data_IF_278686902160
#
_entry.id   IF_278686902160
#
_cell.length_a   1.000
_cell.length_b   1.000
_cell.length_c   1.000
_cell.angle_alpha   90.00
_cell.angle_beta   90.00
_cell.angle_gamma   90.00
#
_symmetry.space_group_name_H-M   'P 1'
#
loop_
_entity.id
_entity.type
_entity.pdbx_description
1 polymer ?
#
# COMPACT_ATOMS: atom_id res chain seq x y z
N UNK A 1 33.16 -53.19 -35.78
CA UNK A 1 31.72 -52.45 -35.93
C UNK A 1 31.02 -52.97 -34.88
N UNK A 2 30.72 -52.72 -33.60
CA UNK A 2 29.50 -53.10 -33.21
C UNK A 2 28.29 -52.49 -32.91
N UNK A 3 27.37 -53.12 -33.62
CA UNK A 3 26.40 -52.67 -33.62
C UNK A 3 25.72 -51.78 -32.24
N UNK A 4 25.14 -51.13 -32.54
CA UNK A 4 24.45 -50.39 -31.06
C UNK A 4 23.24 -51.27 -30.69
N UNK A 5 23.51 -51.63 -29.55
CA UNK A 5 22.20 -52.41 -28.90
C UNK A 5 21.21 -51.29 -28.62
N UNK A 6 19.91 -52.43 -29.42
CA UNK A 6 18.45 -51.48 -29.29
C UNK A 6 18.61 -51.47 -27.59
N UNK A 7 18.02 -50.24 -27.26
CA UNK A 7 17.61 -49.98 -25.53
C UNK A 7 16.51 -51.33 -25.23
N UNK A 8 16.96 -51.89 -24.19
CA UNK A 8 16.03 -53.26 -23.60
C UNK A 8 14.43 -52.25 -23.09
N UNK A 9 13.51 -53.11 -23.45
CA UNK A 9 12.12 -52.79 -23.69
C UNK A 9 12.08 -52.29 -22.03
N UNK A 10 12.39 -53.49 -21.14
CA UNK A 10 12.34 -53.02 -19.67
C UNK A 10 12.64 -51.69 -19.19
N UNK A 11 14.07 -51.14 -19.48
CA UNK A 11 15.03 -50.26 -19.31
C UNK A 11 13.85 -48.48 -20.03
N UNK A 12 13.11 -48.90 -21.01
CA UNK A 12 12.10 -48.30 -21.44
C UNK A 12 11.11 -47.60 -20.88
N UNK A 13 10.32 -49.01 -20.18
CA UNK A 13 9.47 -49.24 -19.29
C UNK A 13 9.55 -48.43 -18.11
N UNK A 14 10.95 -48.43 -17.72
CA UNK A 14 11.23 -47.81 -16.20
C UNK A 14 11.11 -46.23 -16.49
N UNK A 15 12.18 -46.12 -17.78
CA UNK A 15 11.91 -44.42 -18.08
C UNK A 15 11.17 -43.63 -18.24
N UNK A 16 10.04 -43.99 -18.65
CA UNK A 16 9.22 -44.14 -19.06
C UNK A 16 7.89 -43.77 -17.91
N UNK A 17 7.94 -44.82 -17.17
CA UNK A 17 7.35 -44.58 -15.65
C UNK A 17 7.58 -43.32 -14.50
N UNK A 18 8.89 -43.12 -13.93
CA UNK A 18 9.93 -42.55 -14.31
C UNK A 18 9.74 -41.30 -14.10
N UNK A 19 9.31 -40.62 -15.82
CA UNK A 19 9.22 -39.69 -16.20
C UNK A 19 7.20 -39.44 -15.70
N UNK A 20 6.55 -40.33 -16.12
CA UNK A 20 4.82 -40.17 -15.45
C UNK A 20 4.77 -39.83 -14.09
N UNK A 21 5.75 -40.49 -13.38
CA UNK A 21 5.43 -40.10 -12.17
C UNK A 21 6.56 -38.68 -11.75
N UNK A 22 7.13 -38.08 -12.31
CA UNK A 22 7.80 -37.06 -12.23
C UNK A 22 6.42 -35.77 -12.33
N UNK A 23 6.31 -36.44 -14.23
CA UNK A 23 5.18 -35.32 -14.66
C UNK A 23 3.97 -34.90 -13.51
N UNK A 24 3.54 -36.11 -12.57
CA UNK A 24 2.02 -36.28 -11.69
C UNK A 24 2.82 -35.41 -10.86
N UNK A 25 3.76 -35.80 -9.66
CA UNK A 25 4.62 -34.76 -8.75
C UNK A 25 4.64 -33.24 -9.34
N UNK A 26 5.52 -32.88 -10.40
CA UNK A 26 5.37 -31.53 -10.94
C UNK A 26 3.84 -30.46 -10.86
N UNK A 27 3.16 -31.59 -11.51
CA UNK A 27 1.84 -30.91 -11.48
C UNK A 27 0.79 -31.13 -10.21
N UNK A 28 0.70 -31.66 -9.58
CA UNK A 28 0.86 -31.21 -8.03
C UNK A 28 0.85 -30.17 -7.58
N UNK A 29 2.56 -29.97 -7.35
CA UNK A 29 3.26 -28.88 -7.28
C UNK A 29 2.91 -27.93 -7.66
N UNK A 30 2.66 -27.98 -9.05
CA UNK A 30 1.52 -26.62 -9.90
C UNK A 30 0.47 -26.07 -9.13
N UNK A 31 -0.05 -27.32 -8.86
CA UNK A 31 -1.61 -26.83 -8.48
C UNK A 31 -1.81 -26.11 -6.56
N UNK A 32 -0.73 -26.91 -6.21
CA UNK A 32 -0.53 -26.64 -4.36
C UNK A 32 0.03 -25.02 -4.68
N UNK A 33 1.09 -24.55 -5.32
CA UNK A 33 1.52 -23.14 -5.60
C UNK A 33 0.31 -22.10 -6.04
N UNK A 34 -0.45 -22.66 -7.07
CA UNK A 34 -1.48 -21.83 -7.17
C UNK A 34 -2.40 -21.54 -6.30
N UNK A 35 -2.92 -22.84 -5.74
CA UNK A 35 -3.68 -22.34 -4.70
C UNK A 35 -3.42 -21.57 -3.78
N UNK A 36 -1.43 -21.62 -2.83
CA UNK A 36 -1.45 -20.86 -2.10
C UNK A 36 -1.28 -19.20 -2.81
N UNK A 37 -1.35 -19.13 -4.08
CA UNK A 37 -1.33 -17.94 -4.83
C UNK A 37 -2.13 -17.32 -4.61
N UNK A 38 -3.56 -17.97 -5.05
CA UNK A 38 -4.87 -17.56 -4.74
C UNK A 38 -5.42 -17.08 -3.64
N UNK A 39 -5.31 -18.03 -2.66
CA UNK A 39 -5.66 -17.91 -0.91
C UNK A 39 -5.10 -16.83 -0.22
N UNK A 40 -3.53 -16.59 -0.71
CA UNK A 40 -3.10 -15.33 -0.37
C UNK A 40 -3.18 -13.92 -1.28
N UNK A 41 -3.86 -13.63 -2.11
CA UNK A 41 -3.45 -13.11 -3.29
C UNK A 41 -2.12 -12.51 -4.13
N UNK A 42 -1.71 -13.48 -4.18
CA UNK A 42 0.08 -13.11 -4.51
C UNK A 42 -0.19 -13.63 -6.17
N UNK A 43 0.79 -13.23 -6.48
CA UNK A 43 0.77 -13.47 -7.75
C UNK A 43 2.94 -13.24 -7.76
N UNK A 44 3.14 -14.12 -8.69
CA UNK A 44 4.67 -14.19 -9.01
C UNK A 44 5.21 -13.43 -10.39
N UNK A 45 6.43 -12.46 -10.48
CA UNK A 45 6.97 -12.55 -12.37
C UNK A 45 8.22 -12.42 -12.10
N UNK A 46 8.97 -13.23 -13.40
CA UNK A 46 10.08 -13.91 -13.58
C UNK A 46 10.45 -12.64 -15.20
N UNK A 47 10.91 -11.79 -14.88
CA UNK A 47 11.47 -10.89 -16.15
C UNK A 47 12.97 -11.14 -16.75
N UNK A 48 13.12 -11.52 -17.90
CA UNK A 48 14.19 -11.91 -18.70
C UNK A 48 14.65 -10.22 -19.25
N UNK A 49 15.51 -9.57 -18.91
CA UNK A 49 15.97 -8.10 -19.39
C UNK A 49 16.12 -8.32 -20.39
N UNK A 50 17.54 -8.81 -20.94
CA UNK A 50 17.85 -9.11 -22.68
C UNK A 50 16.59 -8.76 -23.39
N UNK A 51 15.76 -9.97 -23.42
CA UNK A 51 14.49 -9.78 -24.42
C UNK A 51 13.08 -9.26 -24.28
N UNK A 52 13.15 -8.44 -23.09
CA UNK A 52 11.85 -7.81 -22.39
C UNK A 52 11.11 -8.87 -22.60
N UNK A 53 11.14 -10.04 -22.17
CA UNK A 53 10.09 -11.19 -21.72
C UNK A 53 9.95 -11.25 -20.04
N UNK A 54 8.54 -11.48 -20.13
CA UNK A 54 8.60 -11.06 -18.88
C UNK A 54 7.23 -12.55 -17.93
N UNK A 55 7.35 -13.15 -17.48
CA UNK A 55 6.56 -14.27 -17.36
C UNK A 55 5.88 -13.95 -16.11
N UNK A 56 4.01 -13.68 -15.72
CA UNK A 56 3.52 -13.69 -15.06
C UNK A 56 2.94 -14.96 -14.46
N UNK A 57 2.31 -15.72 -12.95
CA UNK A 57 1.68 -16.39 -12.94
C UNK A 57 0.35 -15.97 -12.98
N UNK A 58 -0.45 -16.85 -13.24
CA UNK A 58 -1.99 -16.61 -13.59
C UNK A 58 -2.66 -15.75 -12.43
N UNK A 59 -2.17 -16.15 -11.61
CA UNK A 59 -2.83 -15.10 -9.74
C UNK A 59 -2.42 -13.60 -10.26
N UNK A 60 -1.17 -13.13 -10.57
CA UNK A 60 -0.78 -11.72 -11.33
C UNK A 60 -1.75 -11.30 -12.40
N UNK A 61 -1.69 -12.20 -13.13
CA UNK A 61 -3.04 -11.64 -14.63
C UNK A 61 -4.00 -11.22 -13.81
N UNK A 62 -4.90 -12.17 -12.93
CA UNK A 62 -5.84 -12.13 -12.03
C UNK A 62 -6.18 -10.76 -11.40
N UNK A 63 -4.82 -10.56 -10.59
CA UNK A 63 -5.09 -9.36 -9.59
C UNK A 63 -4.83 -7.96 -10.49
N UNK A 64 -4.16 -8.28 -11.99
CA UNK A 64 -4.36 -7.11 -12.59
C UNK A 64 -5.86 -6.72 -13.94
N UNK A 65 -6.30 -8.26 -13.17
CA UNK A 65 -8.02 -7.90 -13.95
C UNK A 65 -8.21 -8.63 -15.42
N UNK A 66 -7.19 -9.32 -15.62
CA UNK A 66 -7.14 -10.40 -16.83
C UNK A 66 -7.00 -11.27 -16.97
N UNK A 67 -7.53 -12.20 -17.69
CA UNK A 67 -7.39 -13.50 -17.49
C UNK A 67 -5.74 -13.91 -17.81
N UNK A 68 -5.64 -15.46 -17.36
CA UNK A 68 -4.12 -15.82 -17.00
C UNK A 68 -3.90 -15.72 -19.13
N UNK A 69 -2.89 -15.84 -19.22
CA UNK A 69 -1.95 -15.72 -20.39
C UNK A 69 -2.90 -14.81 -21.35
N UNK A 70 -3.64 -13.92 -21.13
CA UNK A 70 -4.26 -13.29 -22.30
C UNK A 70 -3.61 -12.23 -22.81
N UNK A 71 -2.52 -11.96 -22.60
CA UNK A 71 -1.26 -11.10 -23.82
C UNK A 71 0.48 -11.37 -22.80
N UNK A 72 0.89 -10.77 -23.88
CA UNK A 72 2.61 -11.47 -23.18
C UNK A 72 3.11 -9.99 -22.26
N UNK A 73 3.51 -10.48 -21.26
CA UNK A 73 3.79 -9.21 -20.34
C UNK A 73 5.18 -8.83 -20.67
N UNK A 74 5.46 -7.70 -20.54
CA UNK A 74 6.77 -7.09 -20.66
C UNK A 74 7.17 -5.63 -19.55
N UNK A 75 8.18 -5.11 -19.37
CA UNK A 75 7.93 -4.61 -18.66
C UNK A 75 7.68 -2.45 -19.44
N UNK A 76 7.59 -2.83 -20.39
CA UNK A 76 6.59 -1.24 -20.80
C UNK A 76 4.99 -1.95 -20.79
N UNK A 77 4.88 -3.09 -20.45
CA UNK A 77 3.59 -2.79 -20.55
C UNK A 77 3.03 -2.99 -18.96
N UNK A 78 4.01 -3.38 -18.23
CA UNK A 78 3.99 -3.22 -16.60
C UNK A 78 3.64 -1.92 -16.63
N UNK A 79 4.58 -0.98 -16.67
CA UNK A 79 4.49 0.50 -16.33
C UNK A 79 3.19 1.15 -16.90
N UNK A 80 2.91 0.44 -17.87
CA UNK A 80 1.20 1.01 -18.49
C UNK A 80 -0.36 1.05 -18.06
N UNK A 81 0.13 0.02 -16.73
CA UNK A 81 -1.06 -0.54 -15.82
C UNK A 81 -0.71 0.39 -14.30
N UNK A 82 0.65 1.25 -13.99
CA UNK A 82 1.02 1.59 -13.22
C UNK A 82 -0.01 2.91 -13.01
N UNK A 83 -0.32 3.49 -11.42
CA UNK A 83 -1.34 4.90 -11.73
C UNK A 83 0.20 6.29 -12.16
N UNK A 84 -0.17 6.79 -13.02
CA UNK A 84 0.68 8.02 -13.68
C UNK A 84 1.72 8.31 -12.48
N UNK A 85 0.76 8.89 -11.09
CA UNK A 85 2.50 9.06 -10.47
C UNK A 85 3.41 8.42 -10.29
N UNK A 86 2.65 6.96 -9.87
CA UNK A 86 3.75 5.93 -9.47
C UNK A 86 4.94 5.79 -10.60
N UNK A 87 4.79 5.76 -11.90
CA UNK A 87 5.48 5.69 -12.67
C UNK A 87 6.95 5.56 -12.58
N UNK A 88 7.58 6.85 -12.07
CA UNK A 88 8.94 7.34 -12.25
C UNK A 88 9.04 6.99 -10.93
N UNK A 89 8.78 6.94 -9.41
CA UNK A 89 9.20 6.50 -8.56
C UNK A 89 9.74 5.18 -8.68
N UNK A 90 8.61 3.73 -9.27
CA UNK A 90 8.84 2.77 -9.99
C UNK A 90 10.03 2.26 -10.30
N UNK A 91 10.12 2.93 -11.70
CA UNK A 91 11.42 3.50 -12.12
C UNK A 91 13.03 3.88 -11.89
N UNK A 92 12.80 4.73 -10.44
CA UNK A 92 14.06 4.92 -9.86
C UNK A 92 14.44 3.72 -9.06
N UNK A 93 13.43 3.49 -8.58
CA UNK A 93 13.61 1.98 -7.74
C UNK A 93 14.22 0.92 -8.00
N UNK A 94 13.69 0.16 -9.31
CA UNK A 94 14.15 -0.74 -10.27
C UNK A 94 15.47 -0.10 -11.11
N UNK A 95 16.07 1.17 -11.20
CA UNK A 95 17.22 1.53 -11.71
C UNK A 95 18.28 1.29 -10.39
N UNK A 96 17.89 1.33 -9.46
CA UNK A 96 18.63 1.44 -7.84
C UNK A 96 18.65 0.13 -7.80
N UNK A 97 18.18 -0.62 -8.15
CA UNK A 97 18.13 -2.33 -7.91
C UNK A 97 18.86 -2.76 -9.18
N UNK A 98 19.40 -2.34 -10.15
CA UNK A 98 19.87 -2.58 -10.78
C UNK A 98 21.09 -2.13 -10.43
N UNK A 99 21.80 -0.92 -10.47
CA UNK A 99 22.74 -0.59 -9.59
C UNK A 99 23.59 -1.66 -8.50
N UNK A 100 22.50 -1.54 -7.85
CA UNK A 100 23.71 -2.03 -6.38
C UNK A 100 23.27 -3.90 -6.22
N UNK A 101 22.28 -4.52 -6.88
CA UNK A 101 21.86 -5.59 -6.56
C UNK A 101 21.32 -5.80 -5.39
N UNK A 102 20.83 -4.88 -4.76
CA UNK A 102 20.08 -5.29 -3.35
C UNK A 102 18.41 -5.40 -3.64
N UNK A 103 18.27 -6.53 -2.56
CA UNK A 103 16.29 -6.41 -2.91
C UNK A 103 15.73 -5.23 -2.92
N UNK A 104 14.60 -5.12 -3.72
CA UNK A 104 13.46 -3.98 -3.53
C UNK A 104 11.82 -4.35 -3.02
N UNK A 105 11.38 -3.30 -1.99
CA UNK A 105 10.43 -3.38 -1.69
C UNK A 105 9.33 -2.31 -1.85
N UNK A 106 8.51 -2.36 -2.84
CA UNK A 106 7.48 -1.37 -3.18
C UNK A 106 5.90 -1.49 -3.02
N UNK A 107 5.21 -0.32 -2.89
CA UNK A 107 3.87 -0.37 -2.91
C UNK A 107 3.42 0.53 -3.75
N UNK A 108 2.83 -0.20 -4.99
CA UNK A 108 2.69 0.37 -6.45
C UNK A 108 1.13 0.37 -6.38
N UNK A 109 0.66 1.43 -7.13
CA UNK A 109 -1.29 1.34 -7.11
C UNK A 109 -1.26 1.17 -9.29
N UNK A 110 -2.26 0.63 -9.06
CA UNK A 110 -2.65 0.19 -10.85
C UNK A 110 -3.69 0.31 -11.10
N UNK A 111 -4.22 0.66 -11.86
CA UNK A 111 -5.81 0.35 -12.73
C UNK A 111 -5.81 -0.22 -13.50
N UNK A 112 -7.08 -1.11 -13.22
CA UNK A 112 -7.54 -2.45 -13.89
C UNK A 112 -7.79 -2.02 -15.34
N UNK A 113 -8.79 -2.76 -16.05
CA UNK A 113 -9.44 -2.01 -17.63
C UNK A 113 -10.69 -2.03 -17.17
N UNK A 114 -11.38 -2.11 -15.75
CA UNK A 114 -12.45 -1.49 -15.60
C UNK A 114 -12.65 -0.17 -14.65
N UNK A 115 -10.93 0.08 -14.87
CA UNK A 115 -10.92 1.70 -14.26
C UNK A 115 -10.71 1.40 -12.12
N UNK A 116 -11.03 0.11 -11.85
CA UNK A 116 -10.77 -0.38 -10.27
C UNK A 116 -9.07 0.08 -10.34
N UNK A 117 -9.00 0.84 -9.04
CA UNK A 117 -7.43 1.01 -8.71
C UNK A 117 -7.12 -0.05 -7.52
N UNK A 118 -5.92 -0.67 -7.40
CA UNK A 118 -5.50 -1.34 -6.62
C UNK A 118 -4.22 -1.29 -5.96
N UNK A 119 -4.00 -1.28 -4.80
CA UNK A 119 -2.61 -1.18 -4.25
C UNK A 119 -2.05 -2.69 -4.39
N UNK A 120 -1.11 -3.09 -4.67
CA UNK A 120 0.12 -4.03 -4.84
C UNK A 120 1.42 -3.93 -3.67
N UNK A 121 1.83 -4.57 -2.92
CA UNK A 121 2.91 -4.90 -2.18
C UNK A 121 3.52 -5.58 -2.94
N UNK A 122 4.81 -5.09 -3.30
CA UNK A 122 5.39 -5.72 -4.63
C UNK A 122 7.23 -5.86 -3.48
N UNK A 123 7.38 -7.10 -3.92
CA UNK A 123 9.15 -7.29 -3.53
C UNK A 123 9.84 -7.95 -4.97
N UNK A 124 11.40 -7.87 -5.19
CA UNK A 124 12.00 -8.41 -6.10
C UNK A 124 13.62 -8.38 -5.85
N UNK A 125 14.37 -9.07 -6.85
CA UNK A 125 16.09 -8.87 -7.13
C UNK A 125 16.03 -9.29 -8.45
N UNK A 126 17.47 -8.75 -8.35
CA UNK A 126 17.77 -8.36 -9.49
C UNK A 126 18.91 -9.44 -9.82
N UNK A 127 19.16 -10.23 -10.85
CA UNK A 127 20.02 -11.37 -10.78
C UNK A 127 21.01 -11.09 -11.79
N UNK A 128 21.84 -11.36 -11.99
CA UNK A 128 23.31 -10.71 -12.03
C UNK A 128 24.03 -12.06 -13.39
N UNK A 129 24.45 -11.90 -15.03
CA UNK A 129 25.28 -12.59 -14.38
C UNK A 129 27.17 -13.11 -14.23
N UNK A 130 27.48 -13.62 -14.76
CA UNK A 130 29.16 -13.60 -14.79
C UNK A 130 29.72 -12.36 -14.57
N UNK A 131 29.43 -11.73 -15.76
CA UNK A 131 29.92 -10.51 -16.10
C UNK A 131 29.87 -9.10 -14.96
N UNK A 132 28.64 -9.65 -14.41
CA UNK A 132 27.62 -8.19 -13.74
C UNK A 132 27.01 -7.87 -14.47
N UNK A 133 26.34 -8.27 -15.67
CA UNK A 133 25.42 -7.37 -16.19
C UNK A 133 24.20 -7.97 -15.29
N UNK A 134 22.88 -7.12 -15.32
CA UNK A 134 21.69 -7.67 -15.06
C UNK A 134 20.84 -8.50 -16.07
N UNK A 135 20.55 -9.38 -15.49
CA UNK A 135 19.96 -10.34 -16.85
C UNK A 135 18.25 -11.27 -16.73
N UNK A 136 18.20 -10.79 -15.48
CA UNK A 136 16.80 -11.73 -15.06
C UNK A 136 16.52 -10.50 -13.57
N UNK A 137 15.02 -9.94 -13.50
CA UNK A 137 14.22 -9.20 -12.33
C UNK A 137 13.41 -10.47 -11.97
N UNK A 138 13.21 -10.65 -11.03
CA UNK A 138 11.94 -12.23 -10.76
C UNK A 138 11.51 -11.32 -9.21
N UNK A 139 10.32 -11.63 -8.82
CA UNK A 139 9.83 -10.97 -7.24
C UNK A 139 8.20 -11.51 -7.10
N UNK A 140 7.53 -11.06 -5.80
CA UNK A 140 5.90 -11.38 -5.84
C UNK A 140 5.31 -10.04 -5.97
N UNK A 141 4.05 -10.07 -6.08
CA UNK A 141 3.08 -9.04 -5.91
C UNK A 141 1.73 -9.18 -5.29
N UNK A 142 1.56 -8.71 -3.73
CA UNK A 142 0.25 -9.27 -2.51
C UNK A 142 -0.43 -8.11 -3.34
N UNK A 143 -1.71 -8.43 -3.66
CA UNK A 143 -2.76 -7.44 -3.55
C UNK A 143 -3.03 -7.10 -1.89
N UNK A 144 -2.96 -5.77 -1.40
CA UNK A 144 -3.06 -4.92 -0.02
C UNK A 144 -4.52 -4.17 -0.19
N UNK A 145 -4.99 -4.11 -1.41
CA UNK A 145 -6.24 -3.21 -1.62
C UNK A 145 -7.03 -2.89 -0.07
N UNK A 146 -7.45 -4.07 0.08
CA UNK A 146 -9.03 -4.13 1.50
C UNK A 146 -7.73 -3.82 2.62
N UNK A 147 -6.68 -4.27 2.70
CA UNK A 147 -6.24 -3.73 4.14
C UNK A 147 -5.62 -1.92 3.96
N UNK A 148 -5.23 -1.31 2.85
CA UNK A 148 -5.44 -0.14 2.60
C UNK A 148 -6.64 0.84 2.33
N UNK A 149 -7.26 0.33 2.21
CA UNK A 149 -8.63 1.00 2.45
C UNK A 149 -9.20 0.85 3.55
N UNK A 150 -9.10 -0.01 4.44
CA UNK A 150 -9.17 -0.43 5.81
C UNK A 150 -9.04 0.30 6.88
N UNK A 151 -7.48 0.82 6.50
CA UNK A 151 -6.94 1.34 7.33
C UNK A 151 -6.89 2.71 6.92
N UNK A 152 -7.51 3.35 5.74
CA UNK A 152 -7.68 4.62 5.67
C UNK A 152 -9.43 5.09 6.01
N UNK A 153 -10.10 3.84 5.95
CA UNK A 153 -11.19 4.39 6.53
C UNK A 153 -11.37 4.38 8.04
N UNK A 154 -10.42 3.67 9.03
CA UNK A 154 -9.89 3.53 10.65
C UNK A 154 -9.38 4.85 10.98
N UNK A 155 -8.27 5.65 10.18
CA UNK A 155 -7.89 7.00 10.14
C UNK A 155 -9.14 7.67 9.68
N UNK A 156 -10.07 8.32 8.69
CA UNK A 156 -10.79 8.85 8.78
C UNK A 156 -11.68 8.72 9.54
N UNK A 157 -12.20 7.56 10.12
CA UNK A 157 -13.04 7.62 11.19
C UNK A 157 -12.49 8.20 12.53
N UNK A 158 -11.08 7.65 13.22
CA UNK A 158 -10.19 8.49 13.97
C UNK A 158 -10.96 10.11 14.15
N UNK A 159 -9.99 10.49 12.79
CA UNK A 159 -10.43 11.94 12.72
C UNK A 159 -11.19 12.60 12.98
N UNK A 160 -12.47 12.02 12.61
CA UNK A 160 -13.63 12.41 12.62
C UNK A 160 -14.05 12.85 14.52
N UNK A 161 -13.72 11.40 15.26
CA UNK A 161 -14.10 11.41 16.21
C UNK A 161 -12.96 11.97 16.96
N UNK A 162 -12.02 12.21 16.77
CA UNK A 162 -11.12 13.41 17.46
C UNK A 162 -11.46 14.87 17.10
N UNK A 163 -12.01 15.43 16.46
CA UNK A 163 -12.65 16.80 15.71
C UNK A 163 -13.78 16.69 16.18
N UNK A 164 -14.80 16.07 16.46
CA UNK A 164 -16.14 15.93 17.20
C UNK A 164 -15.97 15.91 19.01
N UNK A 165 -14.96 15.29 19.61
CA UNK A 165 -14.60 15.50 20.83
C UNK A 165 -13.95 16.52 21.02
N UNK A 166 -12.94 17.26 20.03
CA UNK A 166 -12.71 18.89 20.41
C UNK A 166 -13.65 19.57 20.60
N UNK A 167 -14.61 19.57 19.36
CA UNK A 167 -15.40 20.47 19.31
C UNK A 167 -16.34 20.60 20.82
N UNK A 168 -17.06 19.25 20.95
CA UNK A 168 -17.59 18.70 22.02
C UNK A 168 -16.73 19.44 23.52
N UNK A 169 -15.58 19.37 23.62
CA UNK A 169 -14.81 20.08 25.05
C UNK A 169 -14.68 21.61 24.96
N UNK A 170 -14.58 21.89 23.65
CA UNK A 170 -14.75 23.81 23.27
C UNK A 170 -16.26 23.85 23.38
N UNK A 171 -17.01 23.47 23.19
CA UNK A 171 -18.47 23.95 23.97
C UNK A 171 -18.33 23.90 25.09
N UNK A 172 -18.09 23.05 25.92
CA UNK A 172 -18.30 23.02 27.30
C UNK A 172 -17.75 23.92 27.84
N UNK A 173 -16.26 24.15 27.54
CA UNK A 173 -15.09 25.19 27.62
C UNK A 173 -16.36 26.94 27.68
N UNK A 174 -16.68 27.18 26.84
CA UNK A 174 -17.79 27.82 26.26
C UNK A 174 -18.46 28.86 27.45
N UNK A 175 -19.04 27.35 27.31
CA UNK A 175 -20.49 27.69 28.53
C UNK A 175 -20.25 27.57 29.61
N UNK A 176 -19.39 27.34 30.12
CA UNK A 176 -18.56 27.22 31.48
C UNK A 176 -18.23 28.65 31.81
N UNK A 177 -17.20 29.19 30.75
CA UNK A 177 -16.40 30.34 31.10
C UNK A 177 -17.65 31.94 30.92
N UNK A 178 -18.58 31.10 30.10
CA UNK A 178 -20.07 32.14 30.34
C UNK A 178 -21.01 32.16 31.06
N UNK A 179 -21.06 31.00 31.63
CA UNK A 179 -22.18 30.71 32.90
C UNK A 179 -21.33 31.64 34.18
N UNK A 180 -20.12 31.42 34.20
CA UNK A 180 -19.41 31.52 35.41
C UNK A 180 -19.08 33.13 35.49
N UNK A 181 -18.81 33.54 33.99
CA UNK A 181 -18.64 35.50 34.03
C UNK A 181 -19.85 35.98 33.50
N UNK A 182 -21.29 35.43 33.63
CA UNK A 182 -22.11 36.05 33.77
C UNK A 182 -22.85 36.11 35.25
N UNK A 183 -22.58 35.25 35.37
CA UNK A 183 -22.76 34.73 37.05
C UNK A 183 -22.18 35.71 37.78
N UNK A 184 -21.17 35.63 37.87
CA UNK A 184 -19.95 37.16 38.60
C UNK A 184 -20.69 38.30 38.67
N UNK A 185 -20.80 39.01 36.99
CA UNK A 185 -21.26 39.82 36.77
C UNK A 185 -22.79 40.64 37.28
N UNK A 186 -23.44 39.70 37.53
CA UNK A 186 -24.76 39.62 37.93
C UNK A 186 -24.79 39.67 39.74
N UNK A 187 -23.67 39.01 40.09
CA UNK A 187 -23.44 38.95 41.95
C UNK A 187 -22.69 40.70 42.18
N UNK A 188 -21.95 41.42 40.76
CA UNK A 188 -21.24 42.06 41.06
C UNK A 188 -22.51 43.82 40.98
N UNK A 189 -23.52 43.26 39.94
CA UNK A 189 -24.44 44.59 39.58
C UNK A 189 -25.97 44.54 40.94
N UNK A 190 -25.74 43.48 41.55
CA UNK A 190 -26.60 43.27 43.18
C UNK A 190 -26.24 43.93 44.01
N UNK A 191 -24.47 44.35 43.89
CA UNK A 191 -23.57 45.44 44.67
C UNK A 191 -23.61 46.42 44.56
N UNK A 192 -24.22 46.77 43.47
CA UNK A 192 -23.51 48.06 42.87
C UNK A 192 -22.29 48.17 42.31
N UNK A 193 -21.44 47.42 42.01
CA UNK A 193 -20.02 47.51 42.04
C UNK A 193 -20.13 47.71 39.91
N UNK A 194 -20.43 48.72 39.59
CA UNK A 194 -20.13 48.96 37.92
C UNK A 194 -19.12 48.54 37.16
N UNK A 195 -17.98 48.80 38.00
CA UNK A 195 -16.66 48.50 37.45
C UNK A 195 -16.33 46.88 37.19
N UNK A 196 -16.43 46.01 38.48
CA UNK A 196 -16.88 44.57 38.44
C UNK A 196 -17.17 44.37 37.42
N UNK A 197 -19.09 44.62 37.31
CA UNK A 197 -19.65 43.77 36.51
C UNK A 197 -18.82 44.08 34.53
N UNK A 198 -18.63 45.24 34.49
CA UNK A 198 -17.46 45.71 33.43
C UNK A 198 -16.64 45.12 33.09
N UNK A 199 -15.66 45.08 34.21
CA UNK A 199 -14.35 43.69 33.97
C UNK A 199 -15.12 42.14 33.77
N UNK A 200 -15.84 41.83 34.69
CA UNK A 200 -16.06 40.40 34.48
C UNK A 200 -16.75 40.42 32.93
N UNK A 201 -17.66 41.12 32.20
CA UNK A 201 -18.01 41.04 30.84
C UNK A 201 -17.58 40.65 29.43
N UNK A 202 -15.86 41.50 29.96
CA UNK A 202 -14.87 41.74 29.50
C UNK A 202 -14.07 40.36 29.09
N UNK A 203 -13.96 39.52 30.38
CA UNK A 203 -13.18 38.84 30.09
C UNK A 203 -13.97 37.56 30.00
N UNK A 204 -15.45 37.34 30.04
CA UNK A 204 -16.56 36.54 29.28
C UNK A 204 -16.29 36.44 27.90
N UNK A 205 -15.60 37.71 27.31
CA UNK A 205 -16.03 37.93 25.99
C UNK A 205 -14.53 37.27 25.23
N UNK A 206 -13.57 37.93 26.12
CA UNK A 206 -12.45 37.57 25.45
C UNK A 206 -11.81 35.99 25.74
N UNK A 207 -12.74 35.42 26.78
CA UNK A 207 -12.21 33.79 26.81
C UNK A 207 -13.05 32.78 25.99
N UNK A 208 -14.47 33.46 25.29
CA UNK A 208 -15.06 33.13 24.68
C UNK A 208 -14.41 33.22 23.24
N UNK A 209 -13.87 34.42 22.60
CA UNK A 209 -13.44 34.31 21.56
C UNK A 209 -11.90 34.03 21.96
N UNK A 210 -11.15 33.42 22.43
CA UNK A 210 -9.92 32.50 21.94
C UNK A 210 -10.59 31.05 22.32
N UNK A 211 -11.19 30.39 22.39
CA UNK A 211 -11.94 29.39 22.42
C UNK A 211 -11.71 29.63 20.98
N UNK A 212 -13.30 30.13 20.51
CA UNK A 212 -13.23 30.29 19.04
C UNK A 212 -12.74 30.14 18.04
N UNK A 213 -11.53 31.43 18.71
CA UNK A 213 -10.19 31.56 17.67
C UNK A 213 -9.69 29.93 17.45
N UNK A 214 -9.06 29.61 18.51
CA UNK A 214 -8.63 27.80 18.66
C UNK A 214 -9.43 26.77 17.57
N UNK A 215 -10.59 26.75 17.70
CA UNK A 215 -11.56 26.38 16.84
C UNK A 215 -11.51 26.61 15.04
N UNK A 216 -11.01 27.90 14.73
CA UNK A 216 -10.92 27.92 13.63
C UNK A 216 -9.91 27.65 13.19
N UNK A 217 -8.57 27.64 13.52
CA UNK A 217 -7.23 27.37 12.73
C UNK A 217 -7.05 26.24 12.26
N UNK A 218 -6.62 26.05 11.11
CA UNK A 218 -6.68 25.11 10.08
C UNK A 218 -5.90 23.91 10.89
N UNK A 219 -6.64 22.98 10.36
CA UNK A 219 -5.60 21.41 10.97
C UNK A 219 -4.62 21.39 10.19
N UNK A 220 -3.37 21.39 10.38
CA UNK A 220 -1.92 21.47 9.81
C UNK A 220 -1.73 19.77 9.40
N UNK A 221 -2.17 19.52 8.49
CA UNK A 221 -1.63 18.04 7.81
C UNK A 221 -2.30 17.70 6.68
N UNK A 222 -1.96 17.96 5.95
CA UNK A 222 -1.97 17.24 4.46
C UNK A 222 -1.08 16.67 4.44
N UNK A 223 -0.95 15.35 4.83
CA UNK A 223 -0.24 14.02 4.22
C UNK A 223 -0.75 14.08 2.82
N UNK A 224 -0.07 13.76 1.90
CA UNK A 224 -0.25 14.02 0.81
C UNK A 224 0.06 12.57 0.24
N UNK A 225 -0.80 11.74 -0.93
CA UNK A 225 -0.81 10.10 -0.88
C UNK A 225 0.32 9.36 -1.61
N UNK A 226 1.21 10.49 -1.51
CA UNK A 226 3.27 10.10 -1.53
C UNK A 226 4.07 9.60 -0.48
N UNK A 227 3.33 9.86 0.22
CA UNK A 227 4.18 9.88 1.52
C UNK A 227 4.62 8.49 2.51
N UNK A 228 3.29 7.73 2.06
CA UNK A 228 3.44 6.26 2.04
C UNK A 228 4.42 5.12 1.56
N UNK A 229 5.09 6.26 0.32
CA UNK A 229 6.28 5.69 -0.17
C UNK A 229 7.60 5.71 0.70
N UNK A 230 7.70 6.30 1.36
CA UNK A 230 8.94 7.31 2.16
C UNK A 230 9.26 6.35 3.54
N UNK A 231 8.60 5.87 4.21
CA UNK A 231 8.38 5.32 5.70
C UNK A 231 9.12 4.28 6.08
N UNK A 232 9.70 3.34 5.21
CA UNK A 232 10.94 2.75 5.42
C UNK A 232 12.36 2.07 4.84
N UNK A 233 12.37 3.34 4.59
CA UNK A 233 13.96 3.68 4.38
C UNK A 233 14.94 3.93 5.25
N UNK A 234 14.55 4.12 6.92
CA UNK A 234 15.37 4.63 8.09
C UNK A 234 15.27 3.87 9.06
N UNK A 235 15.47 2.82 9.36
CA UNK A 235 15.53 1.73 10.39
C UNK A 235 16.37 0.95 10.39
N UNK A 236 17.64 0.67 10.86
CA UNK A 236 18.65 0.01 10.94
C UNK A 236 18.90 -1.28 10.82
#
# INVERSE_FOLDING_TARGET
MGDPQAPDLHSIEEEVKLRLDAEAQLNDLRLRVDNAQQLANMGDYDWHIPTDTNRWSDQLYRIYGYEPQSFNASYERFLSFLHPDDREPIQQIHQEAYATGEPYQMTERIVRPDGELRYLASNGQVLFDESGTPVRMRGTCIDVTERVLAEQEREEHAARAHAEQMRRRAALEINDNVVQGLTAALYALEIDDLDAVGGHLRKTLDAARHVITDLSAPVQGDVGPGDLVRERAAGD
#
